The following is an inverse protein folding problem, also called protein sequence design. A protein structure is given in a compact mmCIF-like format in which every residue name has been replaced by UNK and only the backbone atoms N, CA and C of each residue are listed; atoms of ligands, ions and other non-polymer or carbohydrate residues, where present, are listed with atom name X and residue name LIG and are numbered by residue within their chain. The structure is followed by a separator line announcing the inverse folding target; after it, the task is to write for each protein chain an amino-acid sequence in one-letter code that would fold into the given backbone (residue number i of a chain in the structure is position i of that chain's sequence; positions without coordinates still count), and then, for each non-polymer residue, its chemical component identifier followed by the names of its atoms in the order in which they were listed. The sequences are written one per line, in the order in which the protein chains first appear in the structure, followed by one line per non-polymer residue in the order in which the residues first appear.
data_IF_482308380334
#
_entry.id   IF_482308380334
#
_cell.length_a   1.000
_cell.length_b   1.000
_cell.length_c   1.000
_cell.angle_alpha   90.00
_cell.angle_beta   90.00
_cell.angle_gamma   90.00
#
_symmetry.space_group_name_H-M   'P 1'
#
loop_
_entity.id
_entity.type
_entity.pdbx_description
1 polymer ?
#
# COMPACT_ATOMS: atom_id res chain seq x y z
N UNK A 1 -12.77 -25.70 11.15
CA UNK A 1 -13.59 -24.86 12.26
C UNK A 1 -14.43 -25.20 11.09
N UNK A 2 -15.83 -25.32 12.27
CA UNK A 2 -17.26 -25.17 11.63
C UNK A 2 -17.72 -24.47 10.83
N UNK A 3 -18.63 -24.29 9.80
CA UNK A 3 -18.96 -23.15 8.69
C UNK A 3 -19.56 -22.17 9.52
N UNK A 4 -19.60 -21.11 9.15
CA UNK A 4 -19.60 -19.75 9.96
C UNK A 4 -19.26 -19.64 11.33
N UNK A 5 -18.07 -19.98 11.38
CA UNK A 5 -17.09 -19.48 12.56
C UNK A 5 -15.99 -18.76 12.31
N UNK A 6 -15.66 -18.19 12.96
CA UNK A 6 -14.35 -17.09 12.66
C UNK A 6 -13.23 -17.89 13.76
N UNK A 7 -11.92 -18.44 13.60
CA UNK A 7 -10.57 -18.63 14.71
C UNK A 7 -10.65 -17.13 15.14
N UNK A 8 -10.72 -16.97 16.29
CA UNK A 8 -10.38 -16.36 17.32
C UNK A 8 -9.38 -16.70 18.07
N UNK A 9 -7.79 -15.91 17.53
CA UNK A 9 -6.84 -16.57 18.19
C UNK A 9 -5.81 -15.11 19.48
N UNK A 10 -5.75 -15.71 20.35
CA UNK A 10 -5.48 -14.33 21.41
C UNK A 10 -3.42 -14.86 21.90
N UNK A 11 -2.86 -14.02 20.77
CA UNK A 11 -1.61 -13.80 21.33
C UNK A 11 -0.98 -13.85 22.25
N UNK A 12 0.40 -14.61 22.45
CA UNK A 12 0.57 -14.70 24.10
C UNK A 12 1.25 -13.27 24.22
N UNK A 13 1.46 -12.62 25.53
CA UNK A 13 2.49 -11.29 26.11
C UNK A 13 1.31 -10.42 25.68
N UNK A 14 -0.37 -10.49 25.73
CA UNK A 14 -0.76 -9.76 25.78
C UNK A 14 -0.82 -8.51 26.49
N UNK A 15 -1.11 -7.43 26.75
CA UNK A 15 -1.39 -6.85 28.23
C UNK A 15 -2.77 -6.73 29.34
N UNK A 16 -2.52 -6.56 30.51
CA UNK A 16 -3.81 -7.00 31.25
C UNK A 16 -4.31 -5.38 31.55
N UNK A 17 -5.89 -6.17 31.38
CA UNK A 17 -6.79 -5.04 31.80
C UNK A 17 -7.25 -4.19 30.22
N UNK A 18 -6.99 -4.87 29.05
CA UNK A 18 -7.49 -4.74 28.19
C UNK A 18 -8.96 -4.05 27.83
N UNK A 19 -9.73 -5.07 28.58
CA UNK A 19 -11.04 -4.83 28.48
C UNK A 19 -11.80 -3.60 29.37
N UNK A 20 -11.18 -3.19 30.02
CA UNK A 20 -10.97 -1.97 31.25
C UNK A 20 -11.05 -0.50 30.38
N UNK A 21 -10.42 -0.33 29.06
CA UNK A 21 -9.85 0.77 28.40
C UNK A 21 -10.92 1.32 27.44
N UNK A 22 -11.36 2.73 28.08
CA UNK A 22 -12.19 3.50 27.34
C UNK A 22 -12.29 3.43 25.82
N UNK A 23 -12.78 3.35 24.96
CA UNK A 23 -13.27 3.27 24.03
C UNK A 23 -13.04 4.90 23.10
N UNK A 24 -12.35 4.48 22.20
CA UNK A 24 -12.09 6.08 21.27
C UNK A 24 -11.09 6.86 21.89
N UNK A 25 -10.16 6.38 22.81
CA UNK A 25 -9.12 7.04 23.78
C UNK A 25 -7.64 6.43 23.54
N UNK A 26 -6.85 7.24 23.24
CA UNK A 26 -5.52 6.76 23.04
C UNK A 26 -4.80 5.94 24.63
N UNK A 27 -4.43 4.74 24.79
CA UNK A 27 -4.18 3.71 25.56
C UNK A 27 -3.15 3.33 25.46
N UNK A 28 -1.58 3.34 26.16
CA UNK A 28 -0.66 2.62 25.54
C UNK A 28 -0.65 0.82 25.21
N UNK A 29 -1.96 0.35 26.56
CA UNK A 29 -2.28 -1.11 26.47
C UNK A 29 -2.93 -1.16 25.42
N UNK A 30 -3.38 -0.39 24.47
CA UNK A 30 -4.09 -0.88 23.37
C UNK A 30 -3.09 -0.43 22.21
N UNK A 31 -1.89 0.12 22.06
CA UNK A 31 -0.59 0.32 21.27
C UNK A 31 0.00 -1.03 21.46
N UNK A 32 0.41 -1.52 22.66
CA UNK A 32 1.12 -2.97 22.45
C UNK A 32 0.24 -3.73 22.36
N UNK A 33 -0.92 -3.97 22.22
CA UNK A 33 -1.41 -5.39 21.95
C UNK A 33 -1.52 -5.19 20.94
N UNK A 34 -1.94 -3.70 19.88
CA UNK A 34 -2.02 -4.11 18.43
C UNK A 34 -0.92 -4.52 17.38
N UNK A 35 0.58 -3.98 18.29
CA UNK A 35 1.70 -4.25 17.80
C UNK A 35 1.89 -6.41 18.24
N UNK A 36 1.59 -6.56 19.28
CA UNK A 36 1.54 -8.05 19.46
C UNK A 36 0.57 -8.95 18.46
N UNK A 37 -0.38 -8.59 18.37
CA UNK A 37 -0.96 -8.48 17.10
C UNK A 37 -0.57 -9.09 15.94
N UNK A 38 0.09 -8.29 15.11
CA UNK A 38 0.83 -7.86 13.91
C UNK A 38 1.87 -8.67 14.00
N UNK A 39 2.86 -8.77 14.58
CA UNK A 39 4.01 -9.78 15.08
C UNK A 39 3.44 -11.38 15.16
N UNK A 40 1.87 -11.43 15.74
CA UNK A 40 1.57 -13.06 15.82
C UNK A 40 1.14 -13.41 14.35
N UNK A 41 0.83 -12.13 13.29
CA UNK A 41 0.11 -12.48 11.99
C UNK A 41 1.37 -12.70 11.21
N UNK A 42 1.94 -12.14 11.52
CA UNK A 42 3.12 -12.07 10.65
C UNK A 42 3.69 -13.32 10.77
N UNK A 43 4.14 -13.65 12.10
CA UNK A 43 5.36 -15.12 12.29
C UNK A 43 4.19 -16.09 11.79
N UNK A 44 2.87 -16.20 11.81
CA UNK A 44 2.33 -17.31 11.24
C UNK A 44 2.05 -17.34 9.70
N UNK A 45 1.71 -15.93 9.23
CA UNK A 45 2.18 -16.25 7.54
C UNK A 45 3.34 -17.08 7.41
N UNK A 46 4.47 -16.29 7.95
CA UNK A 46 6.02 -16.84 7.58
C UNK A 46 5.94 -18.49 7.54
N UNK A 47 5.24 -19.01 8.76
CA UNK A 47 5.47 -20.43 9.09
C UNK A 47 4.29 -21.21 8.18
N UNK A 48 3.28 -19.98 7.25
CA UNK A 48 2.76 -21.01 6.19
C UNK A 48 1.48 -21.61 7.08
N UNK A 49 0.84 -20.85 8.05
CA UNK A 49 -0.01 -20.96 8.64
C UNK A 49 -1.00 -20.32 8.29
N UNK A 50 -0.52 -19.09 8.12
CA UNK A 50 -1.56 -18.12 7.10
C UNK A 50 -1.37 -17.72 5.56
N UNK A 51 -2.58 -17.78 4.68
CA UNK A 51 -2.03 -16.91 3.34
C UNK A 51 -1.95 -15.46 3.67
N UNK A 52 -2.16 -14.86 3.89
CA UNK A 52 -2.28 -13.42 4.07
C UNK A 52 -2.37 -13.02 5.32
N UNK A 53 -2.34 -11.13 5.73
CA UNK A 53 -1.81 -10.45 6.52
C UNK A 53 -3.01 -9.88 6.01
N UNK A 54 -4.62 -9.43 7.04
CA UNK A 54 -5.38 -8.02 6.92
C UNK A 54 -5.08 -7.81 8.25
N UNK A 55 -4.80 -5.97 7.95
CA UNK A 55 -4.58 -5.46 9.24
C UNK A 55 -6.30 -4.32 9.35
N UNK A 56 -6.31 -4.43 10.61
CA UNK A 56 -6.88 -3.34 10.94
C UNK A 56 -7.01 -1.69 10.98
N UNK A 57 -7.05 -0.56 11.08
CA UNK A 57 -6.14 0.59 10.89
C UNK A 57 -5.39 0.79 12.28
N UNK A 58 -4.24 1.22 12.49
CA UNK A 58 -3.68 1.45 13.60
C UNK A 58 -3.92 2.79 13.99
N UNK A 59 -3.74 2.89 15.57
CA UNK A 59 -3.21 4.27 16.28
C UNK A 59 -1.88 4.48 16.44
N UNK A 60 -1.10 5.60 15.65
CA UNK A 60 0.38 5.79 15.68
C UNK A 60 0.52 6.45 17.12
N UNK A 61 -0.33 7.48 17.75
CA UNK A 61 0.05 7.88 19.21
C UNK A 61 0.32 6.71 20.72
N UNK A 62 -0.83 5.56 20.19
CA UNK A 62 -1.01 4.55 20.91
C UNK A 62 -0.01 3.66 20.81
N UNK A 63 0.89 3.42 20.06
CA UNK A 63 2.65 2.70 19.64
C UNK A 63 2.94 3.36 19.91
N UNK A 64 3.36 4.50 19.98
CA UNK A 64 4.36 5.70 20.40
C UNK A 64 4.20 5.67 22.13
N UNK A 65 2.91 5.62 22.85
CA UNK A 65 2.71 5.89 24.00
C UNK A 65 3.15 4.34 24.60
N UNK A 66 3.31 3.38 23.58
CA UNK A 66 3.39 1.93 24.30
C UNK A 66 5.15 1.56 24.51
N UNK A 67 5.85 2.62 23.81
CA UNK A 67 7.48 2.80 23.66
C UNK A 67 7.49 1.97 22.28
N UNK A 68 6.60 1.77 21.25
CA UNK A 68 6.87 0.83 19.83
C UNK A 68 7.09 2.10 19.34
N UNK A 69 8.29 1.86 18.62
CA UNK A 69 9.34 2.34 18.16
C UNK A 69 9.38 2.24 16.20
N UNK A 70 8.23 1.91 16.12
CA UNK A 70 7.86 2.30 14.41
C UNK A 70 7.19 3.04 14.62
N UNK A 71 6.99 4.36 13.20
CA UNK A 71 5.61 5.19 12.92
C UNK A 71 4.24 4.66 12.19
N UNK A 72 4.41 3.22 11.65
CA UNK A 72 3.13 2.34 11.52
C UNK A 72 3.42 1.00 11.14
N UNK A 73 2.38 0.43 10.50
CA UNK A 73 2.16 -0.50 9.68
C UNK A 73 3.17 -0.96 8.79
N UNK A 74 3.91 -0.37 7.91
CA UNK A 74 4.54 -0.45 7.07
C UNK A 74 6.10 -0.42 7.45
N UNK A 75 6.61 0.17 8.18
CA UNK A 75 8.12 0.06 8.48
C UNK A 75 8.29 -1.39 9.77
N UNK A 76 6.89 -1.26 10.63
CA UNK A 76 7.23 -2.47 11.47
C UNK A 76 7.47 -3.98 10.82
N UNK A 77 6.12 -3.59 9.71
CA UNK A 77 6.28 -5.07 8.78
C UNK A 77 7.14 -5.02 7.85
N UNK A 78 7.91 -4.60 7.75
CA UNK A 78 9.43 -4.41 6.95
C UNK A 78 10.10 -4.76 7.62
N UNK A 79 9.98 -4.42 8.97
CA UNK A 79 11.33 -5.02 9.93
C UNK A 79 10.96 -6.32 10.37
N UNK A 80 9.93 -6.86 10.47
CA UNK A 80 9.50 -8.11 10.66
C UNK A 80 9.61 -9.21 9.53
N UNK A 81 9.54 -8.60 8.06
CA UNK A 81 9.88 -8.78 7.31
C UNK A 81 11.70 -9.32 6.93
N UNK A 82 12.25 -8.84 7.37
CA UNK A 82 13.60 -8.58 7.29
C UNK A 82 14.48 -10.09 7.12
N UNK A 83 15.27 -9.86 6.25
CA UNK A 83 16.13 -11.23 5.69
C UNK A 83 17.49 -11.61 5.97
N UNK A 84 18.19 -12.02 5.48
CA UNK A 84 19.46 -12.23 5.26
C UNK A 84 20.01 -11.21 4.79
N UNK A 85 19.34 -10.69 3.69
CA UNK A 85 19.84 -9.40 2.71
C UNK A 85 19.45 -8.37 3.37
N UNK A 86 18.43 -7.84 4.40
CA UNK A 86 18.32 -7.03 5.20
C UNK A 86 16.88 -6.84 5.27
N UNK A 87 16.51 -5.53 5.49
CA UNK A 87 14.64 -5.13 5.67
C UNK A 87 14.33 -5.24 3.40
N UNK A 88 13.11 -5.58 3.06
CA UNK A 88 12.85 -5.71 1.83
C UNK A 88 12.36 -4.63 1.73
N UNK A 89 12.82 -3.95 -0.03
CA UNK A 89 12.28 -2.89 0.06
C UNK A 89 10.42 -2.87 -0.16
N UNK A 90 10.21 -1.96 0.07
CA UNK A 90 8.63 -1.94 -0.06
C UNK A 90 7.89 -0.75 -0.68
N UNK A 91 6.61 -0.87 -0.88
CA UNK A 91 5.95 0.04 -2.25
C UNK A 91 4.62 -0.22 -1.45
N UNK A 92 3.88 1.05 -1.19
CA UNK A 92 2.54 1.31 -1.14
C UNK A 92 1.68 1.52 -2.28
N UNK A 93 1.05 0.40 -2.88
CA UNK A 93 -0.32 0.86 -3.85
C UNK A 93 -1.68 0.76 -2.95
N UNK A 94 -2.24 1.87 -3.65
CA UNK A 94 -3.66 1.97 -4.13
C UNK A 94 -4.60 1.25 -4.59
N UNK A 95 -5.54 0.32 -4.56
CA UNK A 95 -5.95 -0.08 -5.43
C UNK A 95 -7.51 -0.03 -5.24
N UNK A 96 -8.75 -0.11 -6.20
CA UNK A 96 -9.84 -0.50 -6.44
C UNK A 96 -10.55 -1.12 -7.45
N UNK A 97 -11.52 -1.78 -8.11
CA UNK A 97 -11.72 -2.35 -9.14
C UNK A 97 -11.31 -1.27 -10.27
N UNK A 98 -11.10 -0.53 -10.36
CA UNK A 98 -11.27 0.04 -11.58
C UNK A 98 -9.61 0.85 -11.79
N UNK A 99 -8.86 0.87 -11.01
CA UNK A 99 -7.46 1.35 -10.67
C UNK A 99 -6.56 1.02 -9.76
N UNK A 100 -5.12 0.56 -9.83
CA UNK A 100 -4.16 0.37 -9.33
C UNK A 100 -2.96 1.23 -9.59
N UNK A 101 -2.86 2.38 -8.36
CA UNK A 101 -1.60 2.60 -8.18
C UNK A 101 -0.57 3.08 -7.11
N UNK A 102 0.99 2.98 -7.77
CA UNK A 102 2.03 2.11 -6.98
C UNK A 102 2.76 3.56 -6.64
N UNK A 103 3.06 3.71 -5.13
CA UNK A 103 3.75 4.84 -5.22
C UNK A 103 5.12 5.00 -5.28
N UNK A 104 6.04 6.21 -5.75
CA UNK A 104 7.54 5.85 -5.40
C UNK A 104 7.95 6.78 -4.23
N UNK A 105 7.15 7.69 -3.70
CA UNK A 105 7.26 8.54 -2.51
C UNK A 105 5.69 8.47 -2.01
N UNK A 106 5.99 8.25 -0.49
CA UNK A 106 4.53 8.22 0.26
C UNK A 106 4.60 9.63 1.26
N UNK A 107 4.41 9.34 2.87
CA UNK A 107 4.35 10.31 3.71
C UNK A 107 5.35 11.43 4.13
N UNK A 108 6.12 11.65 3.48
CA UNK A 108 7.03 13.18 3.34
C UNK A 108 6.21 14.46 2.61
N UNK A 109 7.21 15.75 3.21
CA UNK A 109 6.65 17.31 3.01
C UNK A 109 7.09 17.02 1.74
N UNK A 110 6.33 17.74 0.46
CA UNK A 110 6.34 17.51 -1.08
C UNK A 110 7.42 18.19 -1.30
N UNK A 111 8.35 18.97 -0.87
CA UNK A 111 9.82 19.26 -1.32
C UNK A 111 10.90 18.05 -0.99
N UNK A 112 10.94 17.31 -0.05
CA UNK A 112 11.57 16.00 0.01
C UNK A 112 10.80 15.21 -0.72
N UNK A 113 9.69 14.87 -1.07
CA UNK A 113 9.19 13.70 -2.01
C UNK A 113 9.85 14.19 -3.65
N UNK A 114 9.65 15.48 -3.91
CA UNK A 114 10.29 15.62 -5.52
C UNK A 114 12.03 15.60 -5.26
N UNK A 115 13.02 15.57 -4.24
CA UNK A 115 14.67 15.59 -3.89
C UNK A 115 14.71 13.68 -3.63
N UNK A 116 13.53 13.04 -3.78
CA UNK A 116 13.48 11.61 -3.31
C UNK A 116 12.94 10.71 -4.51
N UNK A 117 12.44 11.33 -5.22
CA UNK A 117 11.88 11.08 -7.00
C UNK A 117 13.95 10.82 -7.60
N UNK A 118 14.81 9.79 -7.05
CA UNK A 118 15.70 9.56 -8.00
C UNK A 118 15.39 8.26 -9.09
N UNK A 119 16.44 8.34 -10.22
CA UNK A 119 16.49 6.64 -10.99
C UNK A 119 16.19 5.44 -10.27
N UNK A 120 17.30 5.31 -9.63
CA UNK A 120 16.81 3.95 -8.19
C UNK A 120 15.68 3.49 -7.67
N UNK A 121 14.59 4.79 -7.18
CA UNK A 121 13.56 5.11 -6.41
C UNK A 121 12.66 4.61 -7.33
N UNK A 122 12.67 5.27 -8.66
CA UNK A 122 11.74 5.05 -10.05
C UNK A 122 11.95 3.38 -10.46
N UNK A 123 13.00 2.70 -10.40
CA UNK A 123 13.47 1.47 -10.88
C UNK A 123 12.79 0.57 -10.61
N UNK A 124 13.32 0.65 -9.24
CA UNK A 124 12.88 -0.18 -8.03
C UNK A 124 11.27 -0.52 -7.81
N UNK A 125 10.58 0.44 -7.56
CA UNK A 125 8.87 1.16 -7.76
C UNK A 125 8.88 -0.02 -9.04
N UNK A 126 9.23 0.22 -10.41
CA UNK A 126 8.98 -0.89 -11.85
C UNK A 126 8.92 -2.18 -11.51
N UNK A 127 10.02 -2.30 -10.81
CA UNK A 127 10.44 -4.05 -10.61
C UNK A 127 9.36 -4.67 -9.29
N UNK A 128 9.28 -3.79 -8.29
CA UNK A 128 8.33 -4.13 -7.09
C UNK A 128 7.11 -4.07 -7.58
N UNK A 129 6.77 -3.40 -8.70
CA UNK A 129 5.22 -3.37 -9.07
C UNK A 129 5.16 -4.19 -9.86
N UNK A 130 5.89 -4.64 -11.05
CA UNK A 130 5.85 -5.44 -11.93
C UNK A 130 6.04 -7.16 -11.44
N UNK A 131 6.41 -7.44 -10.24
CA UNK A 131 6.90 -9.01 -9.18
C UNK A 131 5.43 -9.12 -9.02
N UNK A 132 4.79 -7.56 -8.20
CA UNK A 132 3.42 -7.97 -7.18
C UNK A 132 2.43 -7.91 -8.06
N UNK A 133 2.32 -7.41 -9.67
CA UNK A 133 1.60 -8.05 -10.48
C UNK A 133 1.16 -9.08 -10.84
N UNK A 134 1.76 -10.18 -10.50
CA UNK A 134 1.84 -11.48 -11.03
C UNK A 134 1.04 -11.89 -10.01
N UNK A 135 0.71 -11.37 -8.72
CA UNK A 135 -0.20 -12.05 -7.65
C UNK A 135 -1.69 -11.78 -8.19
N UNK A 136 -1.79 -10.62 -8.98
CA UNK A 136 -3.05 -10.27 -9.82
C UNK A 136 -3.78 -10.89 -10.48
N UNK A 137 -2.70 -12.29 -10.91
CA UNK A 137 -3.01 -13.01 -12.23
C UNK A 137 -2.60 -12.37 -13.34
N UNK A 138 -1.80 -11.04 -13.24
CA UNK A 138 -1.17 -9.87 -14.59
C UNK A 138 0.78 -10.21 -14.50
N UNK A 139 1.02 -11.79 -15.48
CA UNK A 139 2.22 -11.91 -15.30
C UNK A 139 3.25 -11.11 -15.99
N UNK A 140 2.51 -10.16 -16.94
CA UNK A 140 3.12 -8.77 -17.72
C UNK A 140 2.22 -7.62 -17.60
N UNK A 141 2.17 -7.09 -16.68
CA UNK A 141 1.32 -5.54 -16.75
C UNK A 141 2.27 -4.68 -17.39
N UNK A 142 0.89 -3.69 -18.53
CA UNK A 142 1.63 -2.84 -18.90
C UNK A 142 1.33 -1.93 -17.87
N UNK A 143 2.62 -1.11 -17.71
CA UNK A 143 2.64 -0.52 -16.67
C UNK A 143 3.00 0.93 -17.01
N UNK A 144 1.92 2.23 -16.76
CA UNK A 144 2.19 3.36 -17.44
C UNK A 144 3.09 3.99 -16.06
N UNK A 145 4.01 4.95 -16.46
CA UNK A 145 4.55 5.56 -15.53
C UNK A 145 4.09 7.40 -15.61
N UNK A 146 2.90 7.87 -14.32
CA UNK A 146 3.04 9.58 -14.72
C UNK A 146 4.23 10.08 -14.19
N UNK A 147 4.55 11.80 -15.10
CA UNK A 147 5.59 12.44 -14.97
C UNK A 147 5.81 12.79 -13.80
N UNK A 148 6.46 14.00 -13.02
CA UNK A 148 6.52 14.60 -12.22
C UNK A 148 6.00 15.82 -12.20
N UNK A 149 6.30 16.41 -13.57
CA UNK A 149 5.60 18.25 -13.50
C UNK A 149 4.41 18.02 -14.19
N UNK A 150 4.38 19.22 -14.76
CA UNK A 150 2.86 19.09 -15.22
C UNK A 150 3.05 19.07 -16.82
N UNK A 151 2.52 18.25 -17.89
CA UNK A 151 2.76 17.56 -19.08
C UNK A 151 3.63 16.86 -19.44
N UNK A 152 4.23 16.40 -18.11
CA UNK A 152 5.22 15.62 -18.18
C UNK A 152 6.81 16.14 -18.74
N UNK A 153 6.82 17.39 -17.56
CA UNK A 153 8.19 18.30 -17.95
C UNK A 153 7.43 19.00 -19.21
N UNK A 154 6.72 18.49 -20.75
CA UNK A 154 6.51 19.51 -21.44
C UNK A 154 8.25 19.79 -22.49
N UNK A 155 8.83 19.13 -22.36
CA UNK A 155 10.00 18.42 -23.50
C UNK A 155 11.32 19.26 -22.65
N UNK A 156 10.73 19.99 -21.03
CA UNK A 156 11.99 20.28 -20.12
C UNK A 156 11.18 21.67 -19.93
N UNK A 157 10.24 22.47 -20.57
CA UNK A 157 9.90 23.50 -20.16
C UNK A 157 9.72 23.95 -18.46
N UNK A 158 8.68 22.69 -18.40
CA UNK A 158 8.34 22.91 -16.40
C UNK A 158 9.07 21.71 -16.02
N UNK A 159 10.34 21.64 -16.66
CA UNK A 159 11.35 20.92 -15.36
C UNK A 159 11.47 19.78 -16.33
N UNK A 160 13.02 19.30 -15.55
CA UNK A 160 13.60 18.34 -16.67
C UNK A 160 13.63 16.64 -16.14
N UNK A 161 13.06 16.27 -14.22
CA UNK A 161 13.34 14.97 -14.21
C UNK A 161 12.80 14.16 -14.93
N UNK A 162 12.24 14.46 -16.02
CA UNK A 162 11.42 13.28 -16.85
C UNK A 162 12.24 12.84 -17.71
N UNK A 163 13.16 13.79 -17.93
CA UNK A 163 14.40 13.73 -19.23
C UNK A 163 15.68 12.96 -18.22
N UNK A 164 15.54 13.67 -17.25
CA UNK A 164 16.90 13.04 -16.73
C UNK A 164 16.82 11.67 -15.51
N UNK A 165 15.68 11.39 -15.04
CA UNK A 165 15.08 10.66 -14.07
C UNK A 165 14.41 9.80 -14.57
N UNK A 166 13.39 9.78 -14.88
CA UNK A 166 12.49 8.99 -15.12
C UNK A 166 12.03 8.44 -16.14
N UNK A 167 12.41 9.18 -17.48
CA UNK A 167 12.58 8.16 -18.59
C UNK A 167 13.98 7.53 -18.95
N UNK A 168 14.75 7.54 -17.96
CA UNK A 168 16.36 6.37 -17.92
C UNK A 168 15.61 5.79 -17.24
N UNK A 169 14.60 6.09 -16.12
CA UNK A 169 14.13 4.55 -15.21
C UNK A 169 13.77 3.66 -16.09
N UNK A 170 12.48 4.67 -17.12
CA UNK A 170 11.72 3.57 -17.73
C UNK A 170 12.60 3.01 -19.02
N UNK A 171 13.38 3.92 -19.18
CA UNK A 171 14.47 2.74 -20.66
C UNK A 171 15.32 1.45 -19.51
N UNK A 172 15.96 1.53 -18.77
CA UNK A 172 16.12 0.74 -17.96
C UNK A 172 15.42 -0.52 -17.53
N UNK A 173 14.29 -0.41 -16.99
CA UNK A 173 13.04 -0.92 -16.73
C UNK A 173 12.61 -2.12 -17.96
N UNK A 174 12.51 -1.42 -19.11
CA UNK A 174 12.06 -1.71 -20.18
C UNK A 174 13.57 -3.05 -21.01
N UNK A 175 14.74 -2.46 -20.43
CA UNK A 175 16.17 -3.53 -20.66
C UNK A 175 15.68 -4.89 -19.97
N UNK A 176 15.26 -4.84 -18.58
CA UNK A 176 14.61 -6.01 -17.94
C UNK A 176 13.21 -6.41 -18.43
N UNK A 177 13.29 -6.55 -19.37
CA UNK A 177 11.45 -6.93 -19.83
C UNK A 177 10.58 -6.58 -19.14
N UNK A 178 10.22 -5.60 -18.43
CA UNK A 178 9.17 -4.56 -17.97
C UNK A 178 8.80 -4.20 -19.07
N UNK A 179 7.00 -3.69 -19.21
CA UNK A 179 6.20 -3.44 -20.13
C UNK A 179 6.06 -2.07 -19.53
N UNK A 180 7.31 -1.10 -19.40
CA UNK A 180 7.20 0.17 -18.74
C UNK A 180 6.42 1.18 -19.59
N UNK A 181 6.17 2.52 -19.61
CA UNK A 181 5.94 2.92 -20.67
C UNK A 181 5.03 5.01 -20.08
N UNK A 182 5.73 5.29 -20.71
CA UNK A 182 6.17 6.94 -20.05
C UNK A 182 7.03 7.58 -20.55
N UNK A 183 7.55 9.38 -19.70
CA UNK A 183 6.85 9.44 -18.51
C UNK A 183 5.38 10.67 -19.54
N UNK A 184 4.02 9.62 -18.76
CA UNK A 184 3.06 9.98 -19.32
C UNK A 184 2.59 12.05 -18.37
N UNK A 185 1.36 12.69 -18.86
CA UNK A 185 1.10 13.59 -18.07
C UNK A 185 0.07 13.20 -16.31
N UNK A 186 0.71 13.73 -15.73
CA UNK A 186 0.14 12.95 -14.48
C UNK A 186 -1.74 13.44 -14.26
N UNK A 187 -1.73 14.30 -15.04
CA UNK A 187 -3.48 14.82 -14.67
C UNK A 187 -4.29 14.11 -15.85
N UNK A 188 -3.96 13.21 -17.12
CA UNK A 188 -4.80 12.26 -18.01
C UNK A 188 -4.47 10.84 -17.61
N UNK A 189 -2.73 10.43 -17.48
CA UNK A 189 -2.65 8.88 -17.70
C UNK A 189 -3.66 8.20 -16.88
N UNK A 190 -4.01 8.55 -15.21
CA UNK A 190 -5.19 7.99 -14.50
C UNK A 190 -6.43 7.12 -15.26
N UNK A 191 -7.41 8.61 -16.29
CA UNK A 191 -8.55 8.42 -17.34
C UNK A 191 -7.97 6.69 -18.14
N UNK A 192 -6.41 6.73 -18.60
CA UNK A 192 -6.90 5.94 -19.93
C UNK A 192 -5.93 4.37 -19.41
N UNK A 193 -5.84 4.79 -17.09
CA UNK A 193 -5.43 3.22 -17.32
C UNK A 193 -6.89 3.02 -15.93
N UNK A 194 -7.86 3.91 -16.25
CA UNK A 194 -9.31 3.46 -15.62
C UNK A 194 -9.95 2.18 -16.44
N UNK A 195 -9.76 1.20 -15.61
CA UNK A 195 -10.70 0.19 -16.61
C UNK A 195 -12.48 -0.46 -15.67
N UNK A 196 -13.30 0.12 -16.92
CA UNK A 196 -14.48 -0.24 -16.51
C UNK A 196 -15.14 -1.23 -17.61
N UNK A 197 -16.24 -1.93 -17.17
CA UNK A 197 -16.69 -2.98 -17.85
C UNK A 197 -16.87 -2.30 -19.70
N UNK A 198 -17.33 -1.16 -19.79
CA UNK A 198 -17.73 -0.11 -21.21
C UNK A 198 -16.51 0.22 -21.76
N UNK A 199 -15.13 0.32 -20.51
CA UNK A 199 -13.62 0.95 -21.21
C UNK A 199 -12.59 0.32 -20.68
N UNK A 200 -11.74 -0.89 -21.12
CA UNK A 200 -10.72 -1.64 -20.94
C UNK A 200 -9.67 -0.71 -20.55
N UNK A 201 -9.34 -0.56 -19.40
CA UNK A 201 -7.81 0.25 -19.18
C UNK A 201 -6.80 0.39 -20.43
N UNK A 202 -5.92 1.04 -20.89
CA UNK A 202 -5.04 1.23 -21.45
C UNK A 202 -3.92 0.31 -20.94
N UNK A 203 -3.93 0.17 -19.42
CA UNK A 203 -2.71 0.14 -18.53
C UNK A 203 -3.18 -0.57 -17.60
N UNK A 204 -2.45 -1.54 -17.50
CA UNK A 204 -3.18 -2.12 -15.88
C UNK A 204 -2.44 -1.93 -14.39
N UNK A 205 -1.97 -1.07 -14.69
CA UNK A 205 -1.31 0.05 -12.85
C UNK A 205 -0.78 1.19 -13.76
N UNK A 206 -0.33 2.16 -12.94
CA UNK A 206 0.28 3.10 -12.64
C UNK A 206 0.94 3.25 -12.00
N UNK A 207 2.04 3.84 -11.79
CA UNK A 207 3.54 4.31 -11.13
C UNK A 207 3.40 5.84 -11.07
N UNK A 208 3.16 6.05 -9.93
CA UNK A 208 3.17 7.82 -9.53
C UNK A 208 4.39 8.08 -8.28
N UNK A 209 4.48 9.44 -8.75
CA UNK A 209 5.54 9.92 -8.33
C UNK A 209 5.52 10.12 -6.98
N UNK A 210 4.63 11.14 -6.31
CA UNK A 210 4.08 11.90 -5.06
C UNK A 210 2.91 10.90 -5.17
N UNK A 211 2.54 10.85 -3.40
CA UNK A 211 1.56 10.55 -2.57
C UNK A 211 0.44 11.23 -3.37
N UNK A 212 -0.10 12.09 -3.21
CA UNK A 212 -1.33 12.91 -3.71
C UNK A 212 -1.77 12.64 -5.30
N UNK A 213 -0.30 12.64 -6.08
CA UNK A 213 -0.45 12.55 -7.49
C UNK A 213 -1.33 11.07 -7.77
N UNK A 214 -0.84 10.25 -7.19
CA UNK A 214 -1.56 8.78 -6.95
C UNK A 214 -2.64 8.55 -6.75
N UNK A 215 -2.85 8.72 -5.05
CA UNK A 215 -4.16 8.61 -4.37
C UNK A 215 -5.44 9.23 -4.80
N UNK A 216 -5.18 10.85 -4.76
CA UNK A 216 -6.06 11.15 -5.56
C UNK A 216 -6.77 10.63 -6.23
N UNK A 217 -6.76 10.32 -7.34
CA UNK A 217 -7.41 9.53 -8.74
C UNK A 217 -8.21 8.52 -7.86
N UNK A 218 -7.80 7.68 -7.02
CA UNK A 218 -7.85 6.13 -6.82
C UNK A 218 -9.15 6.50 -5.65
N UNK A 219 -9.17 7.27 -5.25
CA UNK A 219 -9.63 7.80 -3.82
C UNK A 219 -11.28 8.24 -4.41
N UNK A 220 -11.26 9.28 -5.16
CA UNK A 220 -12.21 10.22 -5.95
C UNK A 220 -13.17 8.78 -6.78
N UNK A 221 -12.68 7.99 -6.90
CA UNK A 221 -13.62 7.10 -7.98
C UNK A 221 -14.11 6.02 -6.32
N UNK A 222 -14.09 6.31 -5.43
CA UNK A 222 -14.44 5.71 -4.06
C UNK A 222 -13.92 5.30 -2.81
N UNK A 223 -13.90 6.02 -1.98
CA UNK A 223 -12.83 5.48 -0.62
C UNK A 223 -13.07 4.03 -0.35
N UNK A 224 -14.57 3.65 -0.23
CA UNK A 224 -15.15 2.55 0.06
C UNK A 224 -14.75 1.56 -0.27
N UNK A 225 -13.91 1.27 -1.60
CA UNK A 225 -13.80 -0.01 -2.04
C UNK A 225 -11.85 0.84 -1.87
N UNK A 226 -11.76 1.30 -1.57
CA UNK A 226 -10.43 1.58 -1.81
C UNK A 226 -9.25 0.45 -0.74
N UNK A 227 -8.38 -0.33 -1.33
CA UNK A 227 -7.46 -1.02 -0.56
C UNK A 227 -6.14 -0.73 -0.77
N UNK A 228 -5.46 -0.60 0.59
CA UNK A 228 -4.09 -0.62 0.59
C UNK A 228 -3.35 -1.84 0.87
N UNK A 229 -2.68 -2.15 -0.06
CA UNK A 229 -1.64 -2.86 -0.63
C UNK A 229 -0.15 -2.80 -0.18
N UNK A 230 0.11 -3.61 0.58
CA UNK A 230 2.33 -3.38 0.70
C UNK A 230 2.73 -4.26 -0.26
N UNK A 231 3.32 -3.70 -1.28
CA UNK A 231 4.06 -4.45 -2.10
C UNK A 231 5.71 -4.65 -1.68
N UNK A 232 6.12 -6.04 -1.93
CA UNK A 232 7.62 -6.04 -1.84
C UNK A 232 8.18 -6.96 -0.58
N UNK A 233 6.87 -7.07 0.38
CA UNK A 233 6.78 -8.03 1.59
C UNK A 233 7.14 -9.40 1.19
N UNK A 234 7.30 -10.61 1.73
CA UNK A 234 7.63 -11.74 1.34
C UNK A 234 5.86 -12.51 1.58
N UNK A 235 5.04 -11.63 1.66
CA UNK A 235 3.60 -12.39 2.18
C UNK A 235 2.84 -11.21 1.21
N UNK A 236 1.59 -11.55 1.05
CA UNK A 236 0.66 -10.97 0.85
C UNK A 236 -0.33 -9.75 2.15
N UNK A 237 0.26 -8.20 1.98
CA UNK A 237 -0.63 -7.66 3.22
C UNK A 237 -1.46 -6.39 2.53
N UNK A 238 -2.81 -6.43 3.09
CA UNK A 238 -3.63 -5.27 2.33
C UNK A 238 -4.21 -4.69 4.08
N UNK A 239 -4.55 -3.67 4.21
CA UNK A 239 -5.56 -3.05 4.47
C UNK A 239 -6.63 -2.27 3.92
N UNK A 240 -7.91 -1.69 4.79
CA UNK A 240 -8.50 -0.60 4.66
C UNK A 240 -7.76 0.68 4.76
N UNK A 241 -8.00 1.89 3.72
CA UNK A 241 -7.43 3.12 3.41
C UNK A 241 -8.21 4.05 4.45
N UNK A 242 -8.48 3.76 5.86
CA UNK A 242 -8.94 4.92 6.32
C UNK A 242 -8.14 4.53 8.07
N UNK A 243 -8.65 5.98 8.90
CA UNK A 243 -8.23 5.47 10.91
C UNK A 243 -8.78 4.78 11.63
N UNK A 244 -8.44 4.88 12.53
CA UNK A 244 -8.91 4.19 13.81
C UNK A 244 -10.80 4.82 13.86
N UNK A 245 -11.10 5.69 13.12
CA UNK A 245 -12.02 6.51 13.57
C UNK A 245 -12.56 6.44 15.47
N UNK A 246 -11.76 7.38 15.77
CA UNK A 246 -12.23 7.64 17.35
C UNK A 246 -13.86 8.08 17.91
N UNK A 247 -14.05 9.09 17.13
CA UNK A 247 -15.37 9.51 17.33
C UNK A 247 -16.45 8.65 17.03
N UNK A 248 -16.33 7.50 16.63
CA UNK A 248 -17.71 6.46 16.13
C UNK A 248 -17.03 5.55 17.13
N UNK A 249 -15.91 5.33 17.68
CA UNK A 249 -15.98 3.97 18.58
C UNK A 249 -16.67 3.73 19.35
N UNK A 250 -17.17 2.46 19.78
CA UNK A 250 -18.52 1.85 20.43
C UNK A 250 -20.05 2.29 19.95
N UNK A 251 -19.75 3.02 18.98
CA UNK A 251 -21.19 3.42 18.93
C UNK A 251 -22.23 2.06 18.01
N UNK A 252 -21.58 1.72 17.36
CA UNK A 252 -22.28 1.10 16.31
C UNK A 252 -22.38 1.66 14.62
N UNK A 253 -21.65 2.58 14.20
CA UNK A 253 -21.76 3.20 13.26
C UNK A 253 -20.68 2.69 11.82
N UNK A 254 -19.68 2.09 12.28
CA UNK A 254 -18.85 1.89 11.59
C UNK A 254 -19.00 1.05 10.37
N UNK A 255 -18.58 1.51 9.25
CA UNK A 255 -18.77 0.93 8.13
C UNK A 255 -17.96 -0.07 7.91
N UNK A 256 -18.04 -1.59 7.55
CA UNK A 256 -17.07 -2.70 7.15
C UNK A 256 -16.53 -2.61 6.00
N UNK A 257 -16.83 -2.06 4.52
CA UNK A 257 -16.59 -2.36 3.61
C UNK A 257 -15.47 -2.02 2.87
N UNK A 258 -14.85 -1.46 3.87
CA UNK A 258 -13.43 -1.33 3.26
C UNK A 258 -12.60 -1.97 3.44
N UNK A 259 -12.60 -2.79 5.18
CA UNK A 259 -11.95 -3.84 5.65
C UNK A 259 -12.85 -5.09 4.90
N UNK A 260 -13.35 -5.03 4.12
CA UNK A 260 -14.32 -6.43 3.51
C UNK A 260 -13.66 -6.39 2.06
N UNK A 261 -13.54 -4.81 1.92
CA UNK A 261 -12.40 -4.95 0.19
C UNK A 261 -11.30 -5.53 0.56
N UNK A 262 -10.81 -5.03 1.64
CA UNK A 262 -9.30 -5.55 1.82
C UNK A 262 -8.63 -7.08 2.34
N UNK A 263 -9.94 -7.65 2.69
CA UNK A 263 -10.23 -9.61 2.54
C UNK A 263 -10.12 -10.26 1.41
N UNK A 264 -10.99 -9.38 1.06
CA UNK A 264 -11.28 -9.97 -0.71
C UNK A 264 -10.12 -9.44 -1.67
N UNK A 265 -9.39 -9.18 -1.61
CA UNK A 265 -8.07 -8.65 -2.36
C UNK A 265 -7.31 -9.29 -1.30
N UNK A 266 -7.11 -9.52 -0.10
CA UNK A 266 -5.61 -10.35 0.05
C UNK A 266 -6.40 -12.13 -0.15
N UNK A 267 -7.71 -12.59 0.06
CA UNK A 267 -7.94 -13.77 -0.56
C UNK A 267 -7.74 -13.72 -2.21
N UNK A 268 -7.96 -12.79 -3.68
CA UNK A 268 -7.50 -12.94 -4.40
C UNK A 268 -6.10 -13.15 -4.79
N UNK A 269 -5.10 -12.60 -3.75
CA UNK A 269 -3.68 -12.07 -3.99
C UNK A 269 -2.78 -13.25 -3.52
N UNK A 270 -3.60 -13.85 -2.83
CA UNK A 270 -2.33 -15.22 -1.42
C UNK A 270 -3.33 -16.33 -2.78
N UNK A 271 -4.31 -16.86 -3.53
CA UNK A 271 -4.71 -17.91 -4.86
C UNK A 271 -5.60 -18.69 -3.91
#
# INVERSE_FOLDING_TARGET
VPPGCLVVVEPDGLPQGLAEVDMGRVDPRCGAAAARCVEAAVAWVQAGQGAAVVTAPLHKEALAAAGIGFPGHTEMLQALATGPDGPPPVRMMLANEELRVVLVTIHMALRQAIEAVTFDAVLQTLRIARSAAALWGLPAPRIAVAGLNPHAGEGGLFGDEEQRIIGPAIAAARAEGIDASGPWPPDTVFMRARNTPEHPGAFDLVVAMTHDHGLIPVKYLGVEQGVNVTLGLPFVRTSPDHGTAFDIAGRGLADPASLLAALRAARRLAG
#
